data_IF_989429052182
#
_entry.id   IF_989429052182
#
_cell.length_a   1.000
_cell.length_b   1.000
_cell.length_c   1.000
_cell.angle_alpha   90.00
_cell.angle_beta   90.00
_cell.angle_gamma   90.00
#
_symmetry.space_group_name_H-M   'P 1'
#
loop_
_entity.id
_entity.type
_entity.pdbx_description
1 polymer ?
#
# COMPACT_ATOMS: atom_id res chain seq x y z
N UNK A 1 9.65 6.46 -29.71
CA UNK A 1 10.68 6.53 -30.94
C UNK A 1 10.97 5.06 -31.85
N UNK A 2 10.42 3.93 -31.47
CA UNK A 2 10.37 2.58 -31.69
C UNK A 2 9.47 2.55 -33.52
N UNK A 3 8.27 3.19 -33.55
CA UNK A 3 7.91 2.84 -34.67
C UNK A 3 8.66 3.57 -35.55
N UNK A 4 9.68 4.52 -35.76
CA UNK A 4 10.81 4.67 -36.57
C UNK A 4 11.59 3.65 -36.81
N UNK A 5 11.97 2.60 -36.23
CA UNK A 5 13.08 1.78 -36.18
C UNK A 5 12.46 0.70 -36.88
N UNK A 6 10.78 0.62 -36.50
CA UNK A 6 10.40 -0.60 -37.01
C UNK A 6 9.46 -0.31 -38.86
N UNK A 7 9.62 0.73 -39.02
CA UNK A 7 9.19 1.40 -40.67
C UNK A 7 10.62 0.80 -41.62
N UNK A 8 11.79 1.07 -40.92
CA UNK A 8 12.85 0.55 -41.37
C UNK A 8 13.34 -0.57 -41.62
N UNK A 9 13.01 -1.48 -40.84
CA UNK A 9 13.21 -2.83 -41.12
C UNK A 9 11.94 -3.98 -42.01
N UNK A 10 10.72 -3.02 -41.49
CA UNK A 10 9.15 -3.85 -42.50
C UNK A 10 9.01 -4.35 -41.38
N UNK A 11 9.00 -4.50 -40.09
CA UNK A 11 8.42 -5.03 -38.98
C UNK A 11 6.89 -4.32 -38.34
N UNK A 12 5.72 -5.04 -38.59
CA UNK A 12 4.78 -4.12 -38.12
C UNK A 12 4.24 -4.69 -36.19
N UNK A 13 5.17 -3.59 -35.67
CA UNK A 13 5.18 -3.21 -34.20
C UNK A 13 3.47 -3.15 -33.65
N UNK A 14 2.85 -4.24 -33.06
CA UNK A 14 2.03 -3.92 -32.14
C UNK A 14 2.21 -3.67 -30.66
N UNK A 15 1.33 -2.85 -30.20
CA UNK A 15 1.59 -2.56 -29.18
C UNK A 15 -0.01 -2.59 -28.59
N UNK A 16 0.01 -3.21 -26.87
CA UNK A 16 -1.05 -3.54 -26.35
C UNK A 16 -1.20 -3.03 -24.89
N UNK A 17 -2.18 -2.73 -23.92
CA UNK A 17 -1.72 -2.98 -22.73
C UNK A 17 -2.69 -4.33 -21.69
N UNK A 18 -2.23 -4.75 -21.24
CA UNK A 18 -3.01 -5.71 -20.01
C UNK A 18 -2.30 -5.60 -18.57
N UNK A 19 -2.93 -4.86 -18.10
CA UNK A 19 -2.84 -5.08 -16.67
C UNK A 19 -2.71 -6.37 -15.79
N UNK A 20 -1.55 -6.69 -14.67
CA UNK A 20 -1.71 -7.52 -13.93
C UNK A 20 -2.52 -7.49 -12.61
N UNK A 21 -3.14 -8.61 -12.37
CA UNK A 21 -3.66 -8.71 -11.29
C UNK A 21 -3.47 -9.31 -10.48
N UNK A 22 -3.89 -9.76 -9.02
CA UNK A 22 -3.49 -11.09 -7.48
C UNK A 22 -3.45 -12.14 -8.09
N UNK A 23 -2.92 -13.17 -7.58
CA UNK A 23 -2.88 -14.52 -7.64
C UNK A 23 -3.99 -14.55 -5.98
N UNK A 24 -5.18 -15.03 -6.48
CA UNK A 24 -5.88 -15.44 -5.27
C UNK A 24 -6.33 -16.67 -4.59
N UNK A 25 -5.38 -17.42 -5.25
CA UNK A 25 -5.24 -18.80 -4.61
C UNK A 25 -3.81 -18.72 -3.65
N UNK A 26 -2.63 -17.80 -4.04
CA UNK A 26 -1.58 -17.53 -3.19
C UNK A 26 -2.29 -17.01 -2.49
N UNK A 27 -3.08 -15.95 -2.47
CA UNK A 27 -3.72 -15.19 -1.22
C UNK A 27 -4.49 -15.72 -0.19
N UNK A 28 -5.26 -16.54 -0.42
CA UNK A 28 -5.72 -17.32 0.09
C UNK A 28 -5.52 -18.36 0.86
N UNK A 29 -3.78 -19.53 0.24
CA UNK A 29 -3.25 -20.32 0.88
C UNK A 29 -2.64 -19.44 2.12
N UNK A 30 -1.75 -17.61 1.66
CA UNK A 30 -0.96 -17.60 2.49
C UNK A 30 -1.77 -16.97 3.96
N UNK A 31 -3.00 -16.38 3.52
CA UNK A 31 -3.81 -15.86 4.26
C UNK A 31 -4.15 -16.56 5.63
N UNK A 32 -4.50 -18.42 5.26
CA UNK A 32 -4.99 -19.20 6.18
C UNK A 32 -3.26 -20.32 6.59
N UNK A 33 -2.29 -19.73 6.57
CA UNK A 33 -0.99 -20.32 7.11
C UNK A 33 -0.72 -20.17 8.98
N UNK A 34 0.01 -21.28 9.14
CA UNK A 34 0.34 -20.59 10.50
C UNK A 34 0.71 -19.76 10.91
N UNK A 35 1.88 -19.18 10.08
CA UNK A 35 2.97 -17.67 10.41
C UNK A 35 1.57 -17.01 10.48
N UNK A 36 0.83 -16.58 9.25
CA UNK A 36 -0.05 -15.44 8.85
C UNK A 36 -1.10 -15.43 9.86
N UNK A 37 -1.93 -16.36 9.97
CA UNK A 37 -2.71 -16.38 11.62
C UNK A 37 -2.70 -16.21 12.80
N UNK A 38 -0.61 -16.80 13.12
CA UNK A 38 0.10 -16.11 14.49
C UNK A 38 0.38 -14.52 13.96
N UNK A 39 0.60 -14.71 13.28
CA UNK A 39 1.05 -12.75 12.91
C UNK A 39 -0.24 -11.95 12.89
N UNK A 40 -1.26 -12.38 12.76
CA UNK A 40 -2.54 -11.45 12.52
C UNK A 40 -3.04 -11.26 14.18
N UNK A 41 -2.80 -12.48 14.68
CA UNK A 41 -3.60 -11.94 16.61
C UNK A 41 -2.54 -11.64 17.01
N UNK A 42 -1.33 -11.09 16.98
CA UNK A 42 -0.34 -10.62 17.85
C UNK A 42 -0.78 -9.13 17.37
N UNK A 43 -0.94 -8.37 15.63
CA UNK A 43 -1.08 -7.60 15.44
C UNK A 43 -2.02 -6.93 16.03
N UNK A 44 -3.28 -8.07 15.94
CA UNK A 44 -5.22 -7.40 16.86
C UNK A 44 -4.57 -6.87 18.01
N UNK A 45 -3.82 -7.75 19.12
CA UNK A 45 -3.15 -7.74 20.38
C UNK A 45 -2.68 -6.27 20.50
N UNK A 46 -1.72 -6.10 19.21
CA UNK A 46 -0.84 -5.10 19.92
C UNK A 46 -1.50 -3.49 19.45
N UNK A 47 -2.13 -3.79 18.53
CA UNK A 47 -3.21 -2.61 18.09
C UNK A 47 -4.46 -1.89 18.95
N UNK A 48 -4.94 -3.27 19.37
CA UNK A 48 -6.11 -2.84 20.32
C UNK A 48 -7.19 -1.99 19.22
N UNK A 49 -7.89 -1.57 19.83
CA UNK A 49 -9.00 -0.95 19.69
C UNK A 49 -8.70 0.60 18.50
N UNK A 50 -7.62 0.70 18.47
CA UNK A 50 -7.10 1.43 17.30
C UNK A 50 -7.23 1.43 16.03
N UNK A 51 -7.69 2.80 15.76
CA UNK A 51 -7.33 2.39 13.92
C UNK A 51 -6.02 2.07 13.74
N UNK A 52 -5.69 1.67 12.43
CA UNK A 52 -4.45 0.89 12.09
C UNK A 52 -4.39 0.90 10.68
N UNK A 53 -3.22 2.02 9.92
CA UNK A 53 -2.84 2.28 9.27
C UNK A 53 -1.98 1.48 8.70
N UNK A 54 -2.34 1.04 7.15
CA UNK A 54 -1.10 0.12 6.91
C UNK A 54 -0.17 0.39 5.30
N UNK A 55 1.15 0.20 5.61
CA UNK A 55 1.89 -0.07 3.96
C UNK A 55 2.61 -1.29 4.26
N UNK A 56 2.81 -1.89 3.08
CA UNK A 56 3.56 -2.48 2.78
C UNK A 56 4.34 -2.43 1.38
N UNK A 57 6.16 -2.49 1.59
CA UNK A 57 6.62 -2.02 0.34
C UNK A 57 8.15 -2.46 0.94
N UNK A 58 8.78 -2.60 -0.87
CA UNK A 58 9.98 -2.50 -0.81
C UNK A 58 10.32 -0.82 -0.25
N UNK A 59 11.82 -0.82 -0.03
CA UNK A 59 12.53 0.30 0.22
C UNK A 59 12.66 0.49 -1.26
N UNK A 60 12.26 1.57 -1.70
CA UNK A 60 12.09 1.82 -3.27
C UNK A 60 11.65 3.25 -3.15
N UNK A 61 12.64 4.25 -3.84
CA UNK A 61 12.44 5.91 -3.90
C UNK A 61 11.31 5.97 -4.39
N UNK A 62 10.72 5.30 -5.38
CA UNK A 62 9.28 5.85 -6.17
C UNK A 62 8.38 5.49 -5.13
N UNK A 63 8.45 4.32 -4.24
CA UNK A 63 7.05 4.29 -3.28
C UNK A 63 6.78 5.72 -2.18
N UNK A 64 7.63 6.44 -1.77
CA UNK A 64 7.38 7.84 -1.55
C UNK A 64 6.89 7.80 0.43
N UNK A 65 7.79 6.44 0.50
CA UNK A 65 8.06 6.38 1.76
C UNK A 65 7.75 7.04 2.98
N UNK A 66 9.20 7.98 3.39
CA UNK A 66 8.89 9.10 4.01
C UNK A 66 7.69 10.01 3.94
N UNK A 67 7.48 10.73 2.48
CA UNK A 67 6.22 11.22 2.39
C UNK A 67 5.24 11.14 3.07
N UNK A 68 4.82 9.81 3.14
CA UNK A 68 3.97 9.09 3.63
C UNK A 68 3.65 9.05 5.44
N UNK A 69 4.97 9.05 5.68
CA UNK A 69 4.94 9.16 7.07
C UNK A 69 4.92 10.68 7.57
N UNK A 70 5.32 11.55 6.80
CA UNK A 70 5.38 12.99 7.19
C UNK A 70 3.69 13.78 7.39
N UNK A 71 2.84 12.44 6.00
CA UNK A 71 1.52 13.01 5.97
C UNK A 71 0.92 12.42 7.22
N UNK A 72 1.51 11.73 7.74
CA UNK A 72 0.88 11.10 9.16
C UNK A 72 1.42 12.36 10.68
N UNK A 73 2.56 12.15 10.37
CA UNK A 73 3.33 13.07 11.61
C UNK A 73 2.67 14.62 11.02
N UNK A 74 1.97 15.07 10.21
CA UNK A 74 1.29 16.10 9.90
C UNK A 74 -0.27 15.93 10.65
N UNK A 75 -0.77 14.42 10.24
CA UNK A 75 -2.17 14.19 10.68
C UNK A 75 -1.94 14.82 12.43
N UNK A 76 -1.04 13.89 13.03
CA UNK A 76 -0.99 13.57 14.25
C UNK A 76 -0.56 15.54 14.79
N UNK A 77 0.38 16.18 14.29
CA UNK A 77 0.52 17.81 14.59
C UNK A 77 -1.05 18.10 15.24
N UNK A 78 -1.96 18.38 13.63
CA UNK A 78 -3.13 19.40 13.34
C UNK A 78 -4.05 19.00 13.99
N UNK A 79 -4.23 16.96 13.98
CA UNK A 79 -5.38 16.37 14.49
C UNK A 79 -4.70 16.05 15.47
N UNK A 80 -5.27 16.67 17.05
CA UNK A 80 -4.54 15.59 18.17
C UNK A 80 -5.69 14.52 19.03
N UNK A 81 -6.93 14.76 18.52
CA UNK A 81 -8.18 13.50 18.44
C UNK A 81 -7.61 12.01 18.20
N UNK A 82 -6.56 12.06 17.04
CA UNK A 82 -5.90 10.73 16.56
C UNK A 82 -4.83 10.30 17.22
N UNK A 83 -4.57 11.40 18.23
CA UNK A 83 -3.07 10.65 18.63
C UNK A 83 -3.60 9.56 20.21
N UNK A 84 -2.97 8.43 20.29
CA UNK A 84 -3.19 7.42 21.05
C UNK A 84 -4.05 6.42 20.22
N UNK A 85 -4.88 7.30 19.50
CA UNK A 85 -6.24 6.01 18.87
C UNK A 85 -5.99 5.72 17.16
N UNK A 86 -4.63 6.30 16.40
CA UNK A 86 -4.73 5.43 15.04
C UNK A 86 -2.76 5.13 15.31
N UNK A 87 -2.49 3.77 14.74
CA UNK A 87 -1.06 2.94 14.72
C UNK A 87 -0.61 3.07 13.60
N UNK A 88 0.33 3.31 13.04
CA UNK A 88 0.61 3.06 11.94
C UNK A 88 1.72 1.78 11.82
N UNK A 89 0.97 1.04 11.19
CA UNK A 89 2.02 -0.46 10.45
C UNK A 89 3.30 -0.10 9.23
N UNK A 90 4.31 0.10 9.11
CA UNK A 90 5.19 0.30 8.25
C UNK A 90 6.16 -1.30 8.13
N UNK A 91 5.42 -2.03 6.96
CA UNK A 91 5.61 -3.28 6.92
C UNK A 91 7.01 -3.10 5.44
N UNK A 92 7.70 -2.28 5.45
CA UNK A 92 8.78 -2.13 4.48
C UNK A 92 10.05 -2.85 4.66
N UNK A 93 10.33 -3.44 3.63
CA UNK A 93 11.84 -4.46 4.04
C UNK A 93 13.24 -3.90 2.80
N UNK A 94 14.15 -3.73 3.42
CA UNK A 94 14.86 -3.62 1.99
C UNK A 94 14.78 -4.19 1.01
N UNK A 95 15.62 -3.27 -0.04
CA UNK A 95 16.29 -3.66 -1.61
C UNK A 95 16.93 -2.97 -1.81
N UNK A 96 18.13 -3.72 -2.92
CA UNK A 96 19.21 -3.29 -4.01
C UNK A 96 20.23 -2.57 -2.60
N UNK A 97 20.49 -3.30 -1.49
CA UNK A 97 21.19 -2.60 -0.61
C UNK A 97 22.88 -2.23 -1.05
N UNK A 98 23.19 -2.47 -2.18
CA UNK A 98 24.66 -2.41 -2.66
C UNK A 98 24.63 -1.22 -3.34
N UNK A 99 23.38 -0.61 -3.39
CA UNK A 99 23.09 1.35 -4.44
C UNK A 99 23.06 1.85 -3.45
N UNK A 100 23.50 3.23 -3.13
CA UNK A 100 24.52 4.22 -2.02
C UNK A 100 22.80 4.98 -1.72
N UNK A 101 21.94 4.84 -3.19
CA UNK A 101 20.81 5.86 -2.71
C UNK A 101 19.85 5.12 -2.39
N UNK A 102 19.73 4.09 -2.32
CA UNK A 102 18.66 2.98 -1.54
C UNK A 102 19.22 2.75 0.14
N UNK A 103 20.62 2.86 0.54
CA UNK A 103 20.72 2.78 1.95
C UNK A 103 20.46 3.87 2.34
N UNK A 104 20.86 5.26 1.95
CA UNK A 104 20.63 7.14 2.16
C UNK A 104 19.13 6.95 2.40
N UNK A 105 18.44 6.18 1.53
CA UNK A 105 16.75 6.09 1.77
C UNK A 105 16.06 5.47 2.62
N UNK A 106 16.60 4.35 2.96
CA UNK A 106 16.72 3.86 4.09
C UNK A 106 16.73 4.47 5.43
N UNK A 107 18.19 4.77 5.39
CA UNK A 107 18.68 5.44 6.86
C UNK A 107 17.50 6.67 7.03
N UNK A 108 17.03 7.60 5.60
CA UNK A 108 15.82 8.66 5.94
C UNK A 108 14.54 8.50 6.88
N UNK A 109 14.40 6.94 5.96
CA UNK A 109 13.09 6.52 6.40
C UNK A 109 13.20 5.97 8.46
N UNK A 110 14.68 5.46 9.17
CA UNK A 110 14.90 5.38 9.68
C UNK A 110 15.19 6.23 10.89
N UNK A 111 15.48 7.40 10.31
CA UNK A 111 14.97 8.27 11.18
C UNK A 111 14.17 9.40 11.18
N UNK A 112 13.16 9.38 10.08
CA UNK A 112 12.08 9.73 9.90
C UNK A 112 10.81 9.39 11.12
N UNK A 113 10.82 7.42 11.35
CA UNK A 113 10.28 6.52 12.35
C UNK A 113 10.37 7.09 13.45
N UNK A 114 11.79 7.06 14.07
CA UNK A 114 13.00 7.42 15.05
C UNK A 114 12.10 9.05 15.62
N UNK A 115 12.50 9.50 14.60
CA UNK A 115 11.93 11.36 14.81
C UNK A 115 9.78 11.62 15.13
N UNK A 116 9.34 10.72 14.49
CA UNK A 116 8.03 10.46 15.02
C UNK A 116 7.47 10.10 16.37
N UNK A 117 8.32 8.77 16.38
CA UNK A 117 8.30 8.25 17.94
C UNK A 117 8.61 8.93 18.99
N UNK A 118 9.90 9.94 18.45
CA UNK A 118 9.68 10.50 19.64
C UNK A 118 9.50 11.90 19.86
N UNK A 119 8.83 11.95 19.30
CA UNK A 119 7.53 13.14 19.56
C UNK A 119 6.17 12.71 19.98
N UNK A 120 5.51 11.72 19.62
CA UNK A 120 4.21 11.70 20.29
C UNK A 120 3.95 9.79 21.02
N UNK A 121 5.32 9.04 21.03
CA UNK A 121 4.90 8.12 21.60
C UNK A 121 4.77 8.12 23.52
N UNK A 122 3.86 7.20 23.60
CA UNK A 122 4.43 6.86 24.90
C UNK A 122 4.22 5.45 25.42
N UNK A 123 4.31 5.63 26.83
CA UNK A 123 4.38 4.22 27.33
C UNK A 123 3.43 3.15 27.05
N UNK A 124 2.11 3.77 26.16
CA UNK A 124 1.31 2.45 25.82
C UNK A 124 0.76 2.64 24.87
N UNK A 125 1.32 3.80 23.63
CA UNK A 125 1.04 3.36 22.62
C UNK A 125 2.25 4.32 21.27
N UNK A 126 2.94 3.29 20.54
CA UNK A 126 3.68 3.47 19.33
C UNK A 126 2.90 3.66 18.27
N UNK A 127 3.32 5.15 17.92
CA UNK A 127 2.41 5.94 16.39
C UNK A 127 3.28 4.90 15.17
N UNK A 128 4.30 4.77 15.37
CA UNK A 128 4.77 3.67 14.05
C UNK A 128 5.32 2.15 14.67
N UNK A 129 4.49 1.52 14.29
CA UNK A 129 5.04 -0.04 14.19
C UNK A 129 6.01 -0.09 12.93
N UNK A 130 6.96 -0.38 12.96
CA UNK A 130 8.27 -0.48 11.98
C UNK A 130 8.71 -1.87 12.01
N UNK A 131 8.25 -2.28 10.99
CA UNK A 131 8.73 -3.46 10.42
C UNK A 131 9.86 -3.98 9.09
N UNK A 132 10.88 -4.38 9.46
CA UNK A 132 11.65 -4.11 8.10
C UNK A 132 12.13 -5.50 7.66
N UNK A 133 11.71 -6.33 8.03
CA UNK A 133 11.62 -8.05 8.00
C UNK A 133 10.74 -8.32 6.63
N UNK A 134 11.50 -9.08 5.47
CA UNK A 134 10.67 -9.39 4.61
C UNK A 134 9.98 -10.72 4.74
N UNK A 135 8.58 -10.75 5.26
CA UNK A 135 7.97 -11.22 5.90
C UNK A 135 6.70 -11.27 5.51
N UNK A 136 6.39 -11.87 4.27
CA UNK A 136 5.41 -12.36 3.16
C UNK A 136 3.74 -12.43 4.08
N UNK A 137 3.95 -13.30 4.91
CA UNK A 137 2.78 -13.86 5.77
C UNK A 137 2.54 -12.47 6.93
N UNK A 138 3.43 -12.29 7.53
CA UNK A 138 3.35 -11.10 8.74
C UNK A 138 2.21 -9.81 7.75
N UNK A 139 3.24 -9.06 6.24
CA UNK A 139 2.45 -8.26 5.52
C UNK A 139 1.09 -8.91 5.19
N UNK A 140 0.77 -9.81 4.89
CA UNK A 140 -0.65 -10.26 4.25
C UNK A 140 -1.67 -10.06 5.82
N UNK A 141 -1.26 -11.12 6.95
CA UNK A 141 -1.57 -10.27 8.10
C UNK A 141 -1.99 -9.16 8.49
N UNK A 142 -1.18 -7.91 8.36
CA UNK A 142 -1.11 -6.49 8.75
C UNK A 142 -2.44 -6.09 7.20
N UNK A 143 -2.06 -6.30 6.24
CA UNK A 143 -3.46 -6.01 5.84
C UNK A 143 -4.61 -6.37 5.83
N UNK A 144 -4.78 -7.61 6.01
CA UNK A 144 -6.02 -8.07 6.66
C UNK A 144 -6.94 -7.31 8.42
N UNK A 145 -5.80 -6.88 9.16
CA UNK A 145 -6.27 -5.80 9.97
C UNK A 145 -6.61 -4.57 9.71
N UNK A 146 -5.80 -4.40 8.39
CA UNK A 146 -6.01 -2.56 8.28
C UNK A 146 -7.26 -2.07 8.61
N UNK A 147 -7.38 -0.98 8.71
CA UNK A 147 -8.76 0.24 8.62
C UNK A 147 -8.04 0.96 7.48
N UNK A 148 -7.00 1.24 7.52
CA UNK A 148 -6.36 2.68 5.75
C UNK A 148 -5.52 1.51 5.14
N UNK A 149 -5.08 1.26 4.02
CA UNK A 149 -3.80 1.13 3.36
C UNK A 149 -3.50 2.01 2.38
N UNK A 150 -2.42 2.68 2.81
CA UNK A 150 -1.70 3.75 1.92
C UNK A 150 -0.74 3.19 1.33
N UNK A 151 -1.03 3.65 0.05
CA UNK A 151 -0.53 3.21 -1.53
C UNK A 151 -0.07 4.84 -1.85
N UNK A 152 1.18 5.27 -2.00
CA UNK A 152 0.97 6.66 -2.44
C UNK A 152 2.36 6.96 -2.83
N UNK A 153 2.88 6.03 -3.72
CA UNK A 153 4.04 6.34 -4.39
C UNK A 153 3.73 7.39 -5.84
N UNK A 154 5.19 7.70 -6.00
CA UNK A 154 5.52 8.87 -6.97
C UNK A 154 4.58 8.52 -8.27
N UNK A 155 5.44 7.14 -8.65
CA UNK A 155 5.19 6.55 -9.93
C UNK A 155 5.57 4.70 -9.55
N UNK A 156 4.18 4.36 -9.86
CA UNK A 156 4.55 2.72 -9.66
C UNK A 156 3.88 2.14 -10.80
N UNK A 157 4.12 1.19 -11.75
CA UNK A 157 4.11 0.74 -13.09
C UNK A 157 2.43 0.12 -12.30
N UNK A 158 2.39 -0.52 -11.89
CA UNK A 158 1.06 -0.84 -11.09
C UNK A 158 0.78 -0.67 -9.68
N UNK A 159 1.55 -1.09 -9.07
CA UNK A 159 1.05 -1.73 -7.30
C UNK A 159 0.19 -3.16 -7.04
N UNK A 160 0.48 -3.97 -6.68
CA UNK A 160 -0.15 -5.34 -6.43
C UNK A 160 -0.70 -5.02 -5.03
N UNK A 161 0.10 -4.67 -4.03
CA UNK A 161 -0.80 -4.29 -2.98
C UNK A 161 -2.47 -3.26 -2.74
N UNK A 162 -1.79 -2.26 -3.97
CA UNK A 162 -3.74 -1.88 -4.13
C UNK A 162 -4.48 -3.26 -4.65
N UNK A 163 -4.52 -4.05 -5.26
CA UNK A 163 -5.22 -4.42 -5.57
C UNK A 163 -5.34 -6.25 -4.63
N UNK A 164 -4.27 -5.88 -3.77
CA UNK A 164 -4.52 -7.40 -3.03
C UNK A 164 -5.18 -6.96 -1.57
N UNK A 165 -4.70 -5.62 -1.18
CA UNK A 165 -5.52 -5.46 0.39
C UNK A 165 -6.87 -5.61 0.35
N UNK A 166 -7.48 -5.19 -0.86
CA UNK A 166 -9.40 -5.53 -0.53
C UNK A 166 -9.85 -7.23 -0.83
N UNK A 167 -8.91 -8.06 -1.54
CA UNK A 167 -9.43 -9.53 -1.04
C UNK A 167 -8.64 -10.06 -0.14
N UNK A 168 -7.74 -9.24 0.99
CA UNK A 168 -7.61 -9.83 1.95
C UNK A 168 -8.35 -9.36 3.37
N UNK A 169 -8.35 -7.81 3.22
CA UNK A 169 -8.98 -6.95 4.00
C UNK A 169 -10.75 -7.90 4.80
N UNK A 170 -10.57 -7.49 6.33
CA UNK A 170 -11.53 -8.50 7.13
C UNK A 170 -11.87 -7.24 7.46
N UNK A 171 -11.85 -6.10 7.44
CA UNK A 171 -12.59 -4.73 8.10
C UNK A 171 -12.93 -3.78 7.18
N UNK A 172 -13.06 -4.31 5.94
CA UNK A 172 -13.77 -2.85 5.03
C UNK A 172 -12.61 -1.77 4.87
N UNK A 173 -11.41 -1.94 4.61
CA UNK A 173 -9.94 -1.10 4.89
C UNK A 173 -10.70 0.00 3.68
N UNK A 174 -9.81 1.39 3.93
CA UNK A 174 -9.85 2.64 2.79
C UNK A 174 -8.88 2.53 2.28
N UNK A 175 -9.22 2.30 0.85
CA UNK A 175 -7.51 2.18 0.38
C UNK A 175 -7.00 3.69 0.10
N UNK A 176 -6.27 4.13 0.12
CA UNK A 176 -5.90 5.89 0.00
C UNK A 176 -4.73 5.68 -1.45
N UNK A 177 -5.06 6.27 -2.71
CA UNK A 177 -4.11 5.94 -3.23
C UNK A 177 -3.87 6.63 -4.37
N UNK A 178 -2.18 7.17 -5.06
CA UNK A 178 -2.27 8.01 -5.99
C UNK A 178 -2.42 7.35 -7.20
N UNK A 179 -2.39 8.27 -7.46
CA UNK A 179 -2.33 9.10 -9.51
C UNK A 179 -1.09 7.97 -9.67
N UNK A 180 -0.10 8.23 -9.19
CA UNK A 180 1.83 7.42 -9.43
C UNK A 180 1.51 6.18 -9.50
N UNK A 181 0.06 5.27 -9.42
CA UNK A 181 0.36 3.68 -9.38
C UNK A 181 -0.62 3.92 -10.25
N UNK A 182 -0.03 2.76 -10.99
CA UNK A 182 -0.73 1.74 -12.87
C UNK A 182 -2.17 1.42 -12.18
N UNK A 183 -2.01 1.11 -10.99
CA UNK A 183 -3.38 0.47 -10.17
C UNK A 183 -4.68 1.23 -9.98
N UNK A 184 -4.22 2.37 -10.39
CA UNK A 184 -5.07 3.75 -9.70
C UNK A 184 -6.05 4.01 -11.34
N UNK A 185 -5.94 3.28 -12.17
CA UNK A 185 -6.39 3.79 -13.65
C UNK A 185 -8.56 2.67 -13.53
N UNK A 186 -7.21 1.74 -12.58
CA UNK A 186 -8.94 0.78 -12.28
C UNK A 186 -9.66 1.02 -10.93
N UNK A 187 -8.82 1.87 -9.93
CA UNK A 187 -9.03 1.25 -8.73
C UNK A 187 -9.89 2.90 -8.07
N UNK A 188 -9.25 4.18 -8.49
CA UNK A 188 -9.73 5.69 -8.53
C UNK A 188 -10.85 5.60 -7.93
N UNK A 189 -12.02 5.04 -8.38
CA UNK A 189 -13.38 5.28 -8.00
C UNK A 189 -13.54 5.39 -6.66
N UNK A 190 -13.52 4.05 -5.84
CA UNK A 190 -13.80 3.46 -4.60
C UNK A 190 -12.37 3.66 -3.66
N UNK A 191 -11.67 4.27 -4.05
CA UNK A 191 -10.58 4.89 -3.15
C UNK A 191 -10.62 6.33 -3.50
N UNK A 192 -9.79 6.49 -2.20
CA UNK A 192 -9.25 8.07 -1.60
C UNK A 192 -8.10 8.38 -2.29
N UNK A 193 -7.91 9.40 -3.30
CA UNK A 193 -6.65 9.75 -3.98
C UNK A 193 -6.02 10.58 -2.80
N UNK A 194 -4.61 10.40 -3.35
CA UNK A 194 -3.76 11.08 -2.64
C UNK A 194 -2.89 12.07 -3.98
N UNK A 195 -2.56 13.24 -3.25
CA UNK A 195 -1.76 13.61 -4.23
C UNK A 195 -0.18 13.30 -3.56
N UNK A 196 0.78 12.67 -4.10
CA UNK A 196 2.28 11.92 -3.70
C UNK A 196 2.84 12.84 -3.27
N UNK A 197 2.85 14.21 -4.12
CA UNK A 197 3.95 15.71 -3.40
C UNK A 197 3.33 16.81 -2.06
N UNK A 198 2.54 16.47 -2.17
CA UNK A 198 1.43 17.21 -0.64
C UNK A 198 1.15 16.61 0.37
N UNK A 199 2.09 16.78 1.07
CA UNK A 199 2.09 16.09 2.90
C UNK A 199 1.16 16.21 3.84
N UNK A 200 0.41 17.90 3.45
CA UNK A 200 -0.79 18.40 3.60
C UNK A 200 -2.10 17.87 2.83
N UNK A 201 -1.92 17.60 1.99
CA UNK A 201 -3.08 16.96 1.42
C UNK A 201 -3.52 15.33 1.97
N UNK A 202 -2.08 14.76 2.28
CA UNK A 202 -1.82 13.38 2.05
C UNK A 202 -2.13 13.10 3.25
N UNK A 203 -2.12 14.20 4.59
CA UNK A 203 -2.92 14.04 5.91
C UNK A 203 -4.08 14.40 5.62
N UNK A 204 -4.71 15.50 5.42
CA UNK A 204 -6.29 15.21 5.06
C UNK A 204 -7.31 13.98 4.17
N UNK A 205 -6.08 13.38 3.42
CA UNK A 205 -6.67 12.18 2.70
C UNK A 205 -6.77 10.99 4.01
N UNK A 206 -5.90 10.92 4.59
CA UNK A 206 -5.41 9.95 5.38
C UNK A 206 -6.78 10.22 6.65
N UNK A 207 -6.69 11.63 7.47
CA UNK A 207 -8.16 11.69 8.06
C UNK A 207 -9.35 11.44 7.58
N UNK A 208 -9.76 11.72 6.32
CA UNK A 208 -10.90 11.74 5.23
C UNK A 208 -10.76 9.66 5.46
N UNK A 209 -9.99 9.12 5.56
CA UNK A 209 -10.17 7.64 5.32
C UNK A 209 -10.79 6.83 6.47
N UNK A 210 -9.64 7.72 7.72
CA UNK A 210 -9.93 7.25 9.13
C UNK A 210 -11.51 7.43 9.65
N UNK A 211 -11.66 8.62 9.36
CA UNK A 211 -13.09 9.09 9.93
C UNK A 211 -13.82 8.84 8.91
N UNK A 212 -13.73 7.60 7.82
CA UNK A 212 -15.21 7.62 7.08
C UNK A 212 -16.45 6.16 7.69
N UNK A 213 -17.76 6.72 7.70
CA UNK A 213 -18.51 5.67 8.18
C UNK A 213 -18.61 4.71 7.62
N UNK A 214 -19.08 3.65 8.53
CA UNK A 214 -19.11 1.66 7.84
C UNK A 214 -19.52 1.77 6.56
N UNK A 215 -21.01 2.42 6.48
CA UNK A 215 -21.83 2.17 5.54
C UNK A 215 -20.64 2.70 4.09
N UNK A 216 -19.90 3.86 4.08
CA UNK A 216 -19.41 3.96 2.91
C UNK A 216 -17.96 3.10 3.16
N UNK A 217 -17.34 3.10 3.83
CA UNK A 217 -16.60 2.09 3.86
C UNK A 217 -16.58 0.55 3.15
N UNK A 218 -17.87 -0.32 3.68
CA UNK A 218 -18.25 -1.02 3.12
C UNK A 218 -18.63 -1.35 1.62
N UNK A 219 -19.48 -0.03 0.95
CA UNK A 219 -19.81 0.04 -0.52
C UNK A 219 -18.62 0.34 -0.97
N UNK A 220 -17.42 1.48 -1.02
CA UNK A 220 -15.83 1.18 -1.29
C UNK A 220 -15.24 -0.32 -1.16
N UNK A 221 -15.49 -0.78 -0.44
CA UNK A 221 -14.43 -2.17 0.10
C UNK A 221 -15.55 -3.40 -1.16
N UNK A 222 -16.43 -3.18 -1.20
CA UNK A 222 -17.01 -4.39 -1.96
C UNK A 222 -16.84 -3.75 -3.79
N UNK A 223 -16.95 -2.73 -4.11
CA UNK A 223 -16.15 -2.09 -5.23
C UNK A 223 -14.69 -2.21 -5.78
N UNK A 224 -13.70 -2.05 -4.57
CA UNK A 224 -12.40 -2.73 -4.55
C UNK A 224 -12.19 -3.93 -4.84
N UNK A 225 -13.35 -5.04 -4.48
CA UNK A 225 -13.13 -6.57 -4.57
C UNK A 225 -13.32 -6.48 -5.83
N UNK A 226 -14.50 -6.26 -5.97
CA UNK A 226 -14.99 -6.58 -7.20
C UNK A 226 -13.51 -6.24 -8.48
N UNK A 227 -13.30 -5.03 -8.78
CA UNK A 227 -12.33 -4.51 -9.32
C UNK A 227 -11.20 -5.40 -9.40
N UNK A 228 -10.85 -5.44 -8.03
CA UNK A 228 -9.31 -6.20 -7.76
C UNK A 228 -9.44 -7.70 -8.41
N UNK A 229 -10.26 -8.16 -8.94
CA UNK A 229 -10.60 -10.31 -9.18
C UNK A 229 -11.11 -9.72 -10.60
N UNK A 230 -10.72 -8.32 -11.63
CA UNK A 230 -10.29 -8.50 -12.49
C UNK A 230 -9.89 -9.28 -13.46
N UNK A 231 -8.81 -8.86 -13.34
CA UNK A 231 -7.72 -9.62 -13.90
C UNK A 231 -6.75 -10.55 -12.83
N UNK A 232 -6.58 -11.26 -13.13
CA UNK A 232 -5.10 -12.51 -12.51
C UNK A 232 -3.89 -12.50 -13.57
N UNK A 233 -2.63 -13.35 -12.72
CA UNK A 233 -1.43 -13.71 -13.33
C UNK A 233 -1.81 -14.57 -15.08
N UNK A 234 -2.89 -15.82 -14.79
CA UNK A 234 -3.19 -15.88 -15.94
C UNK A 234 -3.79 -15.68 -17.10
N UNK A 235 -5.02 -14.63 -16.73
CA UNK A 235 -5.63 -13.65 -17.60
C UNK A 235 -4.33 -12.89 -18.36
N UNK A 236 -3.58 -12.38 -17.31
CA UNK A 236 -2.58 -11.48 -18.19
C UNK A 236 -1.47 -12.29 -19.01
N UNK A 237 -1.36 -13.61 -18.67
CA UNK A 237 -0.30 -14.00 -19.71
C UNK A 237 -1.01 -14.63 -20.81
N UNK A 238 -2.07 -15.45 -20.67
CA UNK A 238 -3.44 -15.05 -21.93
C UNK A 238 -3.33 -14.50 -22.75
N UNK A 239 -3.33 -13.03 -22.07
CA UNK A 239 -3.29 -11.60 -23.01
C UNK A 239 -1.88 -11.39 -23.64
N UNK A 240 -0.75 -11.69 -23.09
CA UNK A 240 0.54 -11.98 -23.68
C UNK A 240 0.66 -12.68 -24.78
N UNK A 241 0.06 -13.68 -24.39
CA UNK A 241 0.15 -14.40 -25.82
C UNK A 241 -0.42 -14.56 -26.95
N UNK A 242 -1.76 -14.17 -26.78
CA UNK A 242 -2.53 -13.96 -27.97
C UNK A 242 -2.29 -12.51 -28.85
N UNK A 243 -1.29 -11.55 -28.47
CA UNK A 243 -0.51 -10.55 -28.68
C UNK A 243 1.10 -10.79 -29.02
N UNK A 244 1.30 -12.36 -29.21
CA UNK A 244 2.36 -12.40 -30.59
C UNK A 244 1.78 -13.16 -31.16
#
# INVERSE_FOLDING_TARGET
NARACAAADGLELTTFVAPLGPDPDDLARTATSDPCVAAHAAIDEAVGDRRFVVRVDRVELSKNIVRGFLAYDHLLATRPEWRGRVTFGAYVYPSREGVPAYRRYRERIDEVVASIDERWATDDWSPIRYEPRDDYPRSIAALRRADVVLVNPVRDGLNLVAKEAPLLNDRDAVLVLSPGAGAFDELAGPAVAIDPYDVVAGAAALERALAMEPAERAARADELRTLARRHSPATWLDAQLAAI
#
